data_IF_588774991692
#
_entry.id   IF_588774991692
#
_cell.length_a   1.000
_cell.length_b   1.000
_cell.length_c   1.000
_cell.angle_alpha   90.00
_cell.angle_beta   90.00
_cell.angle_gamma   90.00
#
_symmetry.space_group_name_H-M   'P 1'
#
loop_
_entity.id
_entity.type
_entity.pdbx_description
1 polymer ?
#
# COMPACT_ATOMS: atom_id res chain seq x y z
N UNK A 1 -17.57 4.78 -23.13
CA UNK A 1 -16.17 4.53 -22.57
C UNK A 1 -15.91 6.08 -22.05
N UNK A 2 -14.81 6.14 -20.89
CA UNK A 2 -14.36 7.51 -20.70
C UNK A 2 -13.46 8.25 -21.47
N UNK A 3 -13.37 9.26 -21.91
CA UNK A 3 -12.66 9.83 -22.42
C UNK A 3 -11.14 10.28 -21.76
N UNK A 4 -9.80 9.50 -22.73
CA UNK A 4 -8.54 9.45 -21.98
C UNK A 4 -7.63 10.37 -22.77
N UNK A 5 -7.24 10.96 -22.12
CA UNK A 5 -6.07 12.29 -22.34
C UNK A 5 -4.79 11.24 -22.59
N UNK A 6 -4.17 11.66 -23.86
CA UNK A 6 -3.07 11.50 -24.74
C UNK A 6 -2.06 12.44 -24.47
N UNK A 7 -1.00 12.64 -23.44
CA UNK A 7 -0.12 13.38 -22.83
C UNK A 7 1.00 12.73 -23.44
N UNK A 8 1.89 14.08 -24.01
CA UNK A 8 3.32 13.86 -24.45
C UNK A 8 4.18 14.67 -23.52
N UNK A 9 5.11 14.02 -23.00
CA UNK A 9 5.74 14.60 -22.07
C UNK A 9 7.34 14.46 -22.91
N UNK A 10 8.34 15.93 -22.48
CA UNK A 10 9.56 15.85 -23.98
C UNK A 10 10.32 16.54 -22.33
N UNK A 11 11.67 15.01 -22.24
CA UNK A 11 12.30 15.45 -20.61
C UNK A 11 13.68 15.79 -21.63
N UNK A 12 14.57 16.92 -21.08
CA UNK A 12 15.69 17.37 -21.83
C UNK A 12 16.75 17.74 -20.58
N UNK A 13 18.02 17.26 -20.60
CA UNK A 13 19.63 17.75 -19.94
C UNK A 13 19.43 16.58 -18.84
N UNK A 14 18.57 15.37 -18.64
CA UNK A 14 18.90 14.24 -18.25
C UNK A 14 20.30 13.78 -18.58
N UNK A 15 21.31 13.60 -17.45
CA UNK A 15 22.41 12.50 -17.32
C UNK A 15 22.32 11.62 -18.39
N UNK A 16 23.70 10.64 -18.44
CA UNK A 16 23.42 9.27 -19.24
C UNK A 16 22.98 8.21 -18.61
N UNK A 17 23.01 8.60 -17.35
CA UNK A 17 22.42 7.25 -16.30
C UNK A 17 20.75 7.86 -16.43
N UNK A 18 20.36 7.62 -17.22
CA UNK A 18 18.52 7.76 -16.76
C UNK A 18 17.78 6.28 -16.80
N UNK A 19 19.05 5.08 -15.90
CA UNK A 19 17.94 4.43 -15.53
C UNK A 19 16.63 3.66 -14.85
N UNK A 20 16.72 4.90 -13.64
CA UNK A 20 15.70 5.05 -12.83
C UNK A 20 14.53 5.52 -13.39
N UNK A 21 14.38 6.80 -14.31
CA UNK A 21 13.79 7.05 -14.89
C UNK A 21 12.84 6.16 -16.03
N UNK A 22 14.11 5.43 -16.76
CA UNK A 22 13.63 4.37 -18.09
C UNK A 22 12.12 3.39 -17.28
N UNK A 23 13.17 3.04 -15.97
CA UNK A 23 12.16 1.72 -15.22
C UNK A 23 11.11 2.70 -14.62
N UNK A 24 10.56 3.68 -14.22
CA UNK A 24 9.41 4.31 -13.85
C UNK A 24 8.80 4.66 -14.93
N UNK A 25 8.99 4.80 -16.22
CA UNK A 25 8.35 4.91 -17.26
C UNK A 25 7.43 3.34 -17.40
N UNK A 26 8.59 2.90 -17.81
CA UNK A 26 8.09 1.44 -18.28
C UNK A 26 7.28 0.78 -17.03
N UNK A 27 7.41 0.98 -15.80
CA UNK A 27 7.01 0.15 -14.11
C UNK A 27 7.91 -1.37 -14.38
N UNK A 28 7.47 -1.94 -13.86
CA UNK A 28 7.43 -3.91 -14.37
C UNK A 28 8.34 -4.11 -12.46
N UNK A 29 9.37 -2.28 -11.94
CA UNK A 29 10.27 -2.65 -11.18
C UNK A 29 9.09 -2.77 -9.35
N UNK A 30 9.73 -2.87 -8.68
CA UNK A 30 8.93 -2.90 -6.81
C UNK A 30 8.57 -1.49 -6.79
N UNK A 31 6.72 -1.74 -6.59
CA UNK A 31 6.01 -1.13 -6.06
C UNK A 31 6.11 -0.96 -4.49
N UNK A 32 6.85 -0.33 -3.70
CA UNK A 32 7.16 0.00 -1.75
C UNK A 32 5.78 0.38 -1.93
N UNK A 33 4.93 1.47 -1.95
CA UNK A 33 3.66 2.00 -1.70
C UNK A 33 2.52 0.70 -1.55
N UNK A 34 2.95 0.29 -2.70
CA UNK A 34 1.63 -0.56 -3.01
C UNK A 34 2.16 -2.09 -1.93
N UNK A 35 3.14 -2.40 -2.09
CA UNK A 35 3.88 -3.42 -0.70
C UNK A 35 3.16 -3.07 0.37
N UNK A 36 3.64 -2.14 0.75
CA UNK A 36 3.25 -1.02 2.14
C UNK A 36 1.43 -0.86 2.76
N UNK A 37 0.76 -0.70 1.53
CA UNK A 37 -0.39 -0.97 1.30
C UNK A 37 -0.64 -2.10 1.66
N UNK A 38 -0.49 -3.05 1.55
CA UNK A 38 -0.67 -4.65 1.88
C UNK A 38 -0.52 -5.01 2.89
N UNK A 39 0.63 -4.75 3.22
CA UNK A 39 1.05 -5.40 4.68
C UNK A 39 0.45 -4.06 5.90
N UNK A 40 -0.13 -2.99 5.62
CA UNK A 40 -0.65 -2.23 6.32
C UNK A 40 -2.07 -2.88 6.73
N UNK A 41 -2.76 -3.35 5.50
CA UNK A 41 -4.14 -3.70 5.33
C UNK A 41 -4.32 -5.15 6.34
N UNK A 42 -3.04 -5.94 6.44
CA UNK A 42 -3.00 -7.15 6.73
C UNK A 42 -2.30 -7.17 8.37
N UNK A 43 -1.84 -5.69 8.36
CA UNK A 43 -1.54 -5.33 10.20
C UNK A 43 -3.07 -4.70 10.73
N UNK A 44 -3.69 -4.39 10.12
CA UNK A 44 -4.92 -3.53 10.48
C UNK A 44 -5.56 -4.53 10.44
N UNK A 45 -6.03 -5.50 9.80
CA UNK A 45 -7.20 -7.02 9.89
C UNK A 45 -6.68 -7.72 11.54
N UNK A 46 -5.43 -7.41 11.33
CA UNK A 46 -4.88 -8.01 12.97
C UNK A 46 -5.10 -7.39 14.08
N UNK A 47 -5.32 -6.30 14.13
CA UNK A 47 -5.25 -5.39 15.21
C UNK A 47 -7.21 -5.45 15.31
N UNK A 48 -7.53 -5.40 14.44
CA UNK A 48 -9.41 -5.62 14.41
C UNK A 48 -9.66 -6.68 14.87
N UNK A 49 -8.93 -8.24 14.39
CA UNK A 49 -9.06 -9.09 15.18
C UNK A 49 -8.74 -9.70 16.30
N UNK A 50 -8.19 -8.70 17.39
CA UNK A 50 -7.12 -9.29 18.31
C UNK A 50 -5.85 -10.12 18.01
N UNK A 51 -5.38 -10.32 17.02
CA UNK A 51 -4.19 -10.52 17.08
C UNK A 51 -3.02 -9.85 17.26
N UNK A 52 -2.82 -8.19 17.22
CA UNK A 52 -2.21 -7.69 17.57
C UNK A 52 -2.43 -6.65 18.78
N UNK A 53 -2.10 -6.43 19.75
CA UNK A 53 -2.31 -5.46 20.81
C UNK A 53 -1.46 -4.13 20.48
N UNK A 54 -1.70 -3.01 21.01
CA UNK A 54 -0.47 -1.79 21.08
C UNK A 54 -0.38 -2.09 22.79
N UNK A 55 1.09 -1.30 22.71
CA UNK A 55 1.73 -2.05 24.28
C UNK A 55 0.66 -1.15 25.36
N UNK A 56 0.13 0.16 24.75
CA UNK A 56 -0.53 1.02 25.47
C UNK A 56 -1.76 1.06 24.95
N UNK A 57 -2.81 1.21 25.95
CA UNK A 57 -4.49 1.47 25.96
C UNK A 57 -4.82 2.94 25.05
N UNK A 58 -5.35 2.62 23.30
CA UNK A 58 -5.08 4.05 22.99
C UNK A 58 -6.61 4.50 22.27
N UNK A 59 -6.50 4.95 22.09
CA UNK A 59 -8.16 5.59 21.23
C UNK A 59 -7.96 6.11 19.49
N UNK A 60 -8.53 5.30 18.73
CA UNK A 60 -8.35 5.67 17.48
C UNK A 60 -10.00 5.89 16.93
N UNK A 61 -10.02 7.42 16.98
CA UNK A 61 -11.74 7.42 16.58
C UNK A 61 -11.96 7.31 15.60
N UNK A 62 -11.44 7.51 14.17
CA UNK A 62 -11.71 6.65 13.06
C UNK A 62 -12.08 5.65 12.96
N UNK A 63 -11.71 4.52 13.35
CA UNK A 63 -12.07 3.10 13.74
C UNK A 63 -11.90 2.60 15.14
N UNK A 64 -12.90 2.78 16.07
CA UNK A 64 -12.33 2.43 17.41
C UNK A 64 -11.98 0.66 17.53
N UNK A 65 -12.41 0.00 16.49
CA UNK A 65 -12.46 -1.16 16.62
C UNK A 65 -10.53 -1.41 16.35
N UNK A 66 -10.39 -1.22 15.86
CA UNK A 66 -9.18 -1.44 15.38
C UNK A 66 -8.28 -1.10 17.04
N UNK A 67 -8.72 -0.80 17.91
CA UNK A 67 -7.58 -0.82 19.76
C UNK A 67 -8.67 -1.48 20.64
N UNK A 68 -9.99 -2.10 20.24
CA UNK A 68 -11.00 -2.30 20.82
C UNK A 68 -10.77 -3.20 22.03
N UNK A 69 -9.16 -4.41 21.47
CA UNK A 69 -8.89 -5.27 22.32
C UNK A 69 -7.92 -4.88 23.57
N UNK A 70 -7.66 -3.60 23.80
CA UNK A 70 -6.61 -2.68 24.62
C UNK A 70 -5.59 -3.32 24.34
N UNK A 71 -4.53 -3.45 25.28
CA UNK A 71 -3.34 -3.48 25.43
C UNK A 71 -2.82 -4.81 25.72
N UNK A 72 -1.88 -5.04 25.01
CA UNK A 72 -1.07 -6.46 24.84
C UNK A 72 -0.97 -6.51 26.64
N UNK A 73 -0.83 -7.38 27.05
CA UNK A 73 -0.37 -8.39 28.10
C UNK A 73 1.16 -8.45 28.53
N UNK A 74 1.97 -8.47 27.22
CA UNK A 74 3.28 -8.38 27.34
C UNK A 74 3.66 -7.01 26.74
N UNK A 75 5.03 -6.89 27.22
CA UNK A 75 5.75 -5.96 26.29
C UNK A 75 7.05 -6.60 25.50
N UNK A 76 6.98 -7.68 24.39
CA UNK A 76 7.24 -8.18 23.29
C UNK A 76 8.03 -7.17 22.69
N UNK A 77 9.42 -7.27 21.78
CA UNK A 77 9.57 -6.29 20.90
C UNK A 77 8.63 -6.46 19.99
N UNK A 78 7.83 -7.22 19.38
CA UNK A 78 6.85 -7.50 18.70
C UNK A 78 5.81 -6.68 18.48
N UNK A 79 5.40 -6.41 20.34
CA UNK A 79 4.45 -5.49 20.58
C UNK A 79 4.60 -3.86 20.36
N UNK A 80 5.96 -4.13 20.78
CA UNK A 80 6.35 -2.20 20.37
C UNK A 80 6.81 -2.33 19.20
N UNK A 81 6.76 -2.97 18.03
CA UNK A 81 7.07 -2.64 16.47
C UNK A 81 5.68 -2.57 16.16
N UNK A 82 4.59 -2.96 16.64
CA UNK A 82 3.13 -3.38 16.52
C UNK A 82 2.60 -1.45 16.85
N UNK A 83 2.95 -1.43 18.04
CA UNK A 83 2.38 0.14 18.30
C UNK A 83 3.15 0.88 17.74
N UNK A 84 4.86 1.27 17.39
CA UNK A 84 4.87 2.25 16.31
C UNK A 84 4.33 1.90 15.07
N UNK A 85 4.16 0.87 14.70
CA UNK A 85 3.21 1.08 13.39
C UNK A 85 1.93 1.99 13.05
N UNK A 86 1.30 1.45 14.52
CA UNK A 86 -0.25 1.94 14.80
C UNK A 86 -0.08 3.03 14.98
N UNK A 87 1.37 3.97 15.46
CA UNK A 87 1.19 5.44 15.74
C UNK A 87 1.63 6.01 14.42
N UNK A 88 2.33 5.68 13.71
CA UNK A 88 2.62 5.78 11.86
C UNK A 88 1.12 5.52 10.97
N UNK A 89 0.46 4.36 11.36
CA UNK A 89 -0.65 5.21 10.71
C UNK A 89 -1.92 5.58 10.85
N UNK A 90 -1.91 6.19 12.33
CA UNK A 90 -2.69 6.92 12.95
C UNK A 90 -2.24 8.63 12.74
N UNK A 91 -0.99 9.06 12.60
CA UNK A 91 -1.21 9.96 12.10
C UNK A 91 -0.79 9.85 10.23
N UNK A 92 -1.04 8.83 9.54
CA UNK A 92 -1.38 8.93 8.21
C UNK A 92 0.03 9.06 7.82
N UNK A 93 1.35 8.52 8.32
CA UNK A 93 2.73 8.16 7.33
C UNK A 93 1.96 7.88 5.49
N UNK A 94 3.22 9.01 5.28
CA UNK A 94 3.61 8.83 3.84
C UNK A 94 4.02 7.97 3.78
N UNK A 95 3.57 7.49 2.30
CA UNK A 95 4.02 6.46 1.65
C UNK A 95 5.42 6.34 0.63
N UNK A 96 6.48 7.29 1.02
CA UNK A 96 7.59 7.81 0.32
C UNK A 96 8.65 6.47 0.64
N UNK A 97 9.85 6.01 0.00
CA UNK A 97 10.67 5.04 -0.36
C UNK A 97 11.38 4.55 1.21
N UNK A 98 11.47 5.70 2.03
CA UNK A 98 12.12 5.25 3.21
C UNK A 98 10.97 4.59 4.60
N UNK A 99 9.91 5.89 4.07
CA UNK A 99 8.53 5.57 5.18
C UNK A 99 8.08 3.59 4.88
N UNK A 100 7.77 3.83 3.46
CA UNK A 100 7.51 2.22 3.57
C UNK A 100 8.77 0.66 3.45
N UNK A 101 9.91 1.39 3.66
CA UNK A 101 11.04 0.44 4.02
C UNK A 101 10.75 0.27 5.46
N UNK A 102 10.40 1.18 6.23
CA UNK A 102 10.50 1.15 7.35
C UNK A 102 9.14 0.93 8.23
N UNK A 103 7.98 0.87 7.50
CA UNK A 103 6.67 0.23 7.50
C UNK A 103 6.56 -1.51 7.42
N UNK A 104 7.30 -1.82 6.10
CA UNK A 104 7.85 -3.45 5.68
C UNK A 104 8.80 -3.81 7.13
N UNK A 105 9.55 -3.04 7.48
CA UNK A 105 10.15 -3.59 8.44
C UNK A 105 9.34 -3.87 10.01
N UNK A 106 8.52 -2.62 9.88
CA UNK A 106 7.43 -3.33 11.11
C UNK A 106 6.98 -4.72 11.00
N UNK A 107 5.93 -4.68 9.54
CA UNK A 107 5.58 -5.87 9.27
C UNK A 107 6.15 -7.50 9.56
N UNK A 108 7.84 -7.36 9.34
CA UNK A 108 8.43 -8.44 9.12
C UNK A 108 8.48 -8.65 10.90
N UNK A 109 8.90 -7.82 12.21
CA UNK A 109 9.35 -7.66 13.34
C UNK A 109 7.73 -7.87 13.98
N UNK A 110 6.46 -7.54 13.48
CA UNK A 110 5.30 -7.63 13.99
C UNK A 110 5.30 -9.36 14.25
N UNK A 111 5.83 -10.01 13.53
CA UNK A 111 5.79 -11.23 12.99
C UNK A 111 4.48 -11.86 12.85
N UNK A 112 3.16 -11.31 11.61
CA UNK A 112 2.32 -11.16 11.23
C UNK A 112 2.06 -12.23 10.76
N UNK A 113 3.41 -11.98 9.76
CA UNK A 113 3.79 -13.46 8.24
C UNK A 113 3.78 -15.06 8.83
N UNK A 114 3.41 -15.20 10.33
CA UNK A 114 3.38 -16.17 10.55
C UNK A 114 2.14 -16.91 11.48
N UNK A 115 1.03 -15.71 11.32
CA UNK A 115 -0.26 -16.25 11.41
C UNK A 115 -1.05 -16.78 10.27
N UNK A 116 -0.71 -17.61 9.75
CA UNK A 116 -1.38 -18.42 8.60
C UNK A 116 -3.02 -18.90 9.01
N UNK A 117 -3.54 -18.23 7.86
CA UNK A 117 -5.32 -18.46 7.96
C UNK A 117 -5.38 -19.72 8.88
N UNK A 118 -4.62 -21.02 8.83
CA UNK A 118 -5.20 -22.01 9.34
C UNK A 118 -4.72 -22.01 11.13
N UNK A 119 -4.02 -21.26 10.99
CA UNK A 119 -3.56 -21.16 12.87
C UNK A 119 -4.22 -20.18 13.90
N UNK A 120 -5.19 -19.08 12.87
CA UNK A 120 -6.43 -18.41 13.23
C UNK A 120 -7.42 -19.01 13.92
N UNK A 121 -7.91 -18.60 15.17
CA UNK A 121 -9.28 -18.63 15.42
C UNK A 121 -10.30 -18.89 14.75
N UNK A 122 -11.56 -19.48 14.97
CA UNK A 122 -12.74 -18.99 13.99
C UNK A 122 -13.34 -17.46 14.35
N UNK A 123 -13.17 -16.79 15.51
CA UNK A 123 -13.66 -15.27 15.66
C UNK A 123 -12.99 -14.86 14.95
N UNK A 124 -11.46 -14.70 15.43
CA UNK A 124 -10.74 -13.85 13.92
C UNK A 124 -10.63 -14.22 12.56
N UNK A 125 -10.60 -15.26 12.06
CA UNK A 125 -10.98 -15.85 11.05
C UNK A 125 -12.27 -14.87 10.45
N UNK A 126 -13.86 -14.79 11.16
CA UNK A 126 -14.65 -14.17 10.94
C UNK A 126 -14.77 -12.62 10.78
N UNK A 127 -14.02 -11.97 11.70
CA UNK A 127 -13.70 -10.26 11.70
C UNK A 127 -13.02 -10.36 10.65
N UNK A 128 -11.39 -11.43 10.22
CA UNK A 128 -10.69 -11.02 9.05
C UNK A 128 -11.33 -11.10 7.82
N UNK A 129 -12.39 -11.78 7.71
CA UNK A 129 -13.38 -12.15 6.15
C UNK A 129 -14.64 -11.28 6.37
N UNK A 130 -15.07 -11.11 7.14
CA UNK A 130 -16.07 -9.34 7.45
C UNK A 130 -15.78 -8.38 6.60
N UNK A 131 -14.20 -8.00 7.11
CA UNK A 131 -13.92 -6.77 7.03
C UNK A 131 -13.45 -6.71 5.76
N UNK A 132 -12.41 -8.18 5.03
CA UNK A 132 -11.91 -7.81 3.67
C UNK A 132 -13.18 -7.83 2.80
N UNK A 133 -14.42 -8.82 3.10
CA UNK A 133 -15.61 -8.69 2.14
C UNK A 133 -16.06 -7.37 1.69
N UNK A 134 -16.19 -7.10 2.67
CA UNK A 134 -16.76 -5.04 3.22
C UNK A 134 -15.75 -4.16 1.78
N UNK A 135 -14.49 -4.80 1.48
CA UNK A 135 -13.65 -3.27 1.77
C UNK A 135 -12.83 -4.26 0.05
N UNK A 136 -13.23 -5.66 -0.17
CA UNK A 136 -12.59 -6.42 -1.12
C UNK A 136 -11.95 -5.87 -2.82
N UNK A 137 -13.23 -4.87 -2.56
CA UNK A 137 -12.84 -4.38 -4.44
C UNK A 137 -12.07 -3.30 -4.17
N UNK A 138 -11.78 -2.46 -3.06
CA UNK A 138 -11.14 -1.86 -2.64
C UNK A 138 -9.61 -1.73 -2.44
N UNK A 139 -9.23 -3.03 -1.84
CA UNK A 139 -8.00 -3.70 -1.27
C UNK A 139 -7.19 -4.65 -2.22
N UNK A 140 -7.92 -4.89 -3.16
CA UNK A 140 -7.91 -6.06 -4.51
C UNK A 140 -7.32 -4.92 -5.40
N UNK A 141 -6.54 -5.40 -6.12
CA UNK A 141 -5.58 -4.59 -7.36
C UNK A 141 -6.20 -5.19 -8.34
N UNK A 142 -7.66 -6.37 -8.34
CA UNK A 142 -8.19 -6.59 -9.25
C UNK A 142 -9.63 -6.53 -9.10
N UNK A 143 -10.67 -6.22 -10.00
CA UNK A 143 -12.12 -6.93 -10.30
C UNK A 143 -12.59 -7.86 -9.66
N UNK A 144 -12.05 -8.46 -9.35
CA UNK A 144 -11.81 -10.13 -8.53
C UNK A 144 -11.09 -10.48 -7.61
N UNK A 145 -11.11 -9.61 -6.15
CA UNK A 145 -10.35 -10.47 -5.38
C UNK A 145 -10.05 -11.75 -4.97
N UNK A 146 -8.83 -12.25 -4.80
CA UNK A 146 -8.71 -13.39 -4.05
C UNK A 146 -9.67 -13.89 -3.24
N UNK A 147 -9.88 -15.08 -2.82
CA UNK A 147 -10.91 -15.90 -1.61
C UNK A 147 -9.93 -14.78 -0.63
N UNK A 148 -10.64 -14.65 0.33
CA UNK A 148 -9.49 -13.82 1.95
C UNK A 148 -8.61 -14.95 2.71
N UNK A 149 -8.70 -16.55 2.51
CA UNK A 149 -7.75 -17.12 2.83
C UNK A 149 -6.33 -17.09 1.69
N UNK A 150 -6.49 -17.08 0.67
CA UNK A 150 -5.15 -17.20 -0.09
C UNK A 150 -4.67 -15.98 -0.15
N UNK A 151 -5.65 -14.09 -0.03
CA UNK A 151 -4.73 -13.51 0.11
C UNK A 151 -4.11 -13.17 1.30
N UNK A 152 -4.65 -13.47 2.42
CA UNK A 152 -4.54 -13.19 3.86
C UNK A 152 -2.71 -14.74 3.69
N UNK A 153 -2.87 -15.72 3.45
CA UNK A 153 -1.88 -16.66 3.33
C UNK A 153 -0.59 -16.03 2.29
N UNK A 154 -0.82 -15.39 0.97
CA UNK A 154 -0.25 -14.94 0.63
C UNK A 154 1.07 -13.84 0.78
N UNK A 155 0.30 -13.17 1.44
CA UNK A 155 1.36 -12.69 2.39
C UNK A 155 2.49 -13.25 3.48
N UNK A 156 1.36 -13.97 3.88
CA UNK A 156 2.62 -14.53 4.78
C UNK A 156 3.67 -15.36 4.24
N UNK A 157 3.61 -15.84 3.14
CA UNK A 157 4.89 -17.05 2.51
C UNK A 157 5.84 -15.95 1.99
N UNK A 158 5.82 -14.66 1.74
CA UNK A 158 6.69 -14.33 1.08
C UNK A 158 7.07 -13.95 -0.62
N UNK A 159 5.99 -15.44 -0.81
CA UNK A 159 6.01 -15.42 -2.17
C UNK A 159 4.70 -14.45 -2.66
N UNK A 160 4.22 -13.67 -2.05
CA UNK A 160 4.15 -12.08 -2.99
C UNK A 160 5.54 -11.39 -3.25
N UNK A 161 5.92 -11.71 -4.25
CA UNK A 161 6.76 -10.69 -5.39
C UNK A 161 6.21 -9.10 -4.95
N UNK A 162 6.85 -8.65 -5.29
CA UNK A 162 6.10 -7.53 -4.61
C UNK A 162 5.20 -6.69 -5.84
N UNK A 163 3.95 -6.44 -5.86
CA UNK A 163 3.26 -5.87 -6.77
C UNK A 163 4.18 -5.11 -7.82
N UNK A 164 4.09 -5.23 -8.91
CA UNK A 164 5.05 -4.53 -9.85
C UNK A 164 4.28 -3.56 -10.02
N UNK A 165 5.32 -2.32 -10.17
CA UNK A 165 5.01 -0.66 -10.21
C UNK A 165 4.23 -0.79 -12.00
N UNK A 166 3.73 0.07 -11.72
CA UNK A 166 3.29 0.38 -12.63
C UNK A 166 3.80 1.76 -13.27
N UNK A 167 3.17 1.26 -15.22
CA UNK A 167 4.15 2.67 -15.88
C UNK A 167 3.79 4.00 -15.45
N UNK A 168 4.49 4.31 -15.23
CA UNK A 168 4.49 6.36 -14.54
C UNK A 168 4.16 6.44 -13.47
N UNK A 169 3.61 5.74 -12.72
CA UNK A 169 3.37 5.49 -11.15
C UNK A 169 3.66 6.90 -10.54
N UNK A 170 2.94 8.04 -10.48
CA UNK A 170 2.85 9.16 -9.62
C UNK A 170 3.21 8.86 -8.36
N UNK A 171 2.29 8.03 -7.45
CA UNK A 171 2.50 7.65 -6.53
C UNK A 171 4.46 7.78 -5.70
N UNK A 172 5.03 7.02 -6.28
CA UNK A 172 6.28 7.12 -6.38
C UNK A 172 6.93 8.14 -6.39
N UNK A 173 6.51 9.66 -6.90
CA UNK A 173 6.74 10.83 -7.23
C UNK A 173 6.37 11.48 -6.11
N UNK A 174 4.90 11.78 -5.81
CA UNK A 174 4.07 12.39 -5.19
C UNK A 174 4.16 11.11 -4.26
N UNK A 175 4.33 11.19 -2.82
CA UNK A 175 3.71 9.83 -1.97
C UNK A 175 1.98 10.13 -1.41
N UNK A 176 1.35 8.93 -1.56
CA UNK A 176 0.00 8.90 -0.63
C UNK A 176 0.06 8.50 0.90
N UNK A 177 -0.75 8.78 1.77
CA UNK A 177 -0.89 8.24 2.80
C UNK A 177 -1.53 7.10 3.15
N UNK A 178 -0.64 6.07 4.37
CA UNK A 178 -1.26 4.66 4.75
C UNK A 178 -2.42 4.41 4.81
N UNK A 179 -2.97 5.62 5.78
CA UNK A 179 -4.56 5.58 6.42
C UNK A 179 -5.60 5.83 5.26
N UNK A 180 -5.21 7.05 4.01
CA UNK A 180 -5.96 6.58 3.13
C UNK A 180 -5.83 5.57 2.27
N UNK A 181 -4.71 5.30 1.98
CA UNK A 181 -4.95 3.84 1.17
C UNK A 181 -5.38 2.11 1.86
N UNK A 182 -5.38 2.57 3.20
CA UNK A 182 -6.20 1.30 3.39
C UNK A 182 -7.85 2.10 3.80
N UNK A 183 -8.11 3.31 3.85
CA UNK A 183 -9.73 3.63 3.71
C UNK A 183 -10.21 2.87 2.05
N UNK A 184 -9.29 2.86 1.02
CA UNK A 184 -9.40 3.00 -0.18
C UNK A 184 -10.05 3.73 -0.92
N UNK A 185 -10.47 3.48 -2.04
CA UNK A 185 -10.76 3.92 -3.38
C UNK A 185 -11.99 4.48 -2.69
N UNK A 186 -12.87 3.40 -2.48
CA UNK A 186 -14.34 4.35 -1.93
C UNK A 186 -14.14 4.78 -0.71
N UNK A 187 -12.87 4.71 0.40
CA UNK A 187 -13.48 5.07 1.57
C UNK A 187 -14.38 4.31 2.28
N UNK A 188 -14.75 4.89 3.25
CA UNK A 188 -16.18 5.10 4.29
C UNK A 188 -15.83 3.71 5.06
N UNK A 189 -14.50 3.26 5.49
CA UNK A 189 -14.17 2.22 6.35
C UNK A 189 -13.66 2.96 7.22
N UNK A 190 -12.57 4.22 7.50
CA UNK A 190 -11.83 5.14 8.45
C UNK A 190 -13.26 6.44 8.99
N UNK A 191 -14.02 6.76 9.61
CA UNK A 191 -14.06 8.04 9.63
C UNK A 191 -13.50 9.51 9.79
N UNK A 192 -14.00 10.50 8.77
CA UNK A 192 -12.95 11.00 8.93
C UNK A 192 -11.37 11.45 7.96
N UNK A 193 -11.57 10.01 7.26
CA UNK A 193 -10.61 9.98 6.67
C UNK A 193 -10.35 10.17 5.38
N UNK A 194 -9.77 10.51 4.13
CA UNK A 194 -10.46 10.89 2.63
C UNK A 194 -10.41 9.35 2.11
N UNK A 195 -11.49 9.33 0.95
CA UNK A 195 -11.55 8.84 0.30
C UNK A 195 -9.80 8.66 -0.83
N UNK A 196 -9.24 7.74 -1.05
CA UNK A 196 -8.00 7.47 -1.96
C UNK A 196 -8.71 8.03 -3.95
N UNK A 197 -9.63 8.26 -3.91
CA UNK A 197 -10.71 8.68 -5.13
C UNK A 197 -10.16 10.24 -4.48
N UNK A 198 -11.04 10.55 -3.84
CA UNK A 198 -10.81 12.27 -3.45
C UNK A 198 -9.68 12.91 -3.73
N UNK A 199 -8.42 11.99 -1.74
CA UNK A 199 -7.49 12.30 -2.74
C UNK A 199 -6.51 12.31 -3.71
N UNK A 200 -6.35 11.20 -4.94
CA UNK A 200 -6.06 11.34 -5.82
C UNK A 200 -5.99 12.61 -6.41
N UNK A 201 -8.06 13.11 -6.63
CA UNK A 201 -8.37 13.86 -7.76
C UNK A 201 -7.49 15.05 -7.61
N UNK A 202 -7.25 15.24 -5.85
CA UNK A 202 -6.73 16.64 -5.27
C UNK A 202 -5.11 16.79 -5.56
N UNK A 203 -4.50 15.53 -5.13
CA UNK A 203 -2.92 15.32 -5.00
C UNK A 203 -2.54 15.86 -6.81
N UNK A 204 -3.19 14.62 -7.45
CA UNK A 204 -2.79 14.63 -8.86
C UNK A 204 -3.44 14.92 -10.44
N UNK A 205 -4.71 15.33 -9.67
CA UNK A 205 -5.73 16.01 -10.77
C UNK A 205 -5.90 15.06 -11.78
N UNK A 206 -6.60 13.45 -11.02
CA UNK A 206 -7.01 12.43 -11.82
C UNK A 206 -7.09 11.11 -10.81
N UNK A 207 -7.99 10.16 -10.97
CA UNK A 207 -8.44 9.27 -10.27
C UNK A 207 -7.24 8.03 -10.36
N UNK A 208 -6.89 8.35 -11.21
CA UNK A 208 -5.83 7.11 -11.36
C UNK A 208 -4.37 7.73 -12.34
N UNK A 209 -3.81 7.98 -11.00
CA UNK A 209 -2.81 8.55 -11.17
C UNK A 209 -1.13 7.61 -11.37
N UNK A 210 -1.64 6.98 -12.88
CA UNK A 210 -0.97 6.22 -13.41
C UNK A 210 -0.48 6.54 -15.07
N UNK A 211 0.75 5.65 -15.78
CA UNK A 211 0.29 5.75 -16.92
C UNK A 211 -0.35 4.59 -18.01
N UNK A 212 -0.98 4.71 -18.96
CA UNK A 212 -1.66 3.59 -19.89
C UNK A 212 -1.14 3.85 -21.05
N UNK A 213 -0.41 2.70 -21.82
CA UNK A 213 -0.14 2.96 -23.04
C UNK A 213 1.28 3.83 -23.54
N UNK A 214 1.74 3.82 -22.05
CA UNK A 214 3.58 4.84 -22.10
C UNK A 214 4.35 3.67 -22.89
N UNK A 215 4.58 5.33 -24.22
CA UNK A 215 5.26 4.97 -25.27
C UNK A 215 6.36 5.88 -25.32
N UNK A 216 7.45 5.77 -25.16
CA UNK A 216 9.24 5.90 -25.20
C UNK A 216 10.32 6.11 -26.14
N UNK A 217 10.35 6.89 -26.21
CA UNK A 217 11.49 6.93 -27.61
C UNK A 217 12.72 7.79 -27.16
N UNK A 218 13.91 7.63 -27.17
CA UNK A 218 14.85 8.18 -26.74
C UNK A 218 15.83 8.60 -28.09
N UNK A 219 15.72 9.76 -28.03
CA UNK A 219 16.40 10.68 -29.17
C UNK A 219 18.31 10.33 -28.37
N UNK A 220 18.86 8.78 -29.16
CA UNK A 220 20.11 8.88 -28.84
C UNK A 220 20.91 8.56 -30.65
N UNK A 221 21.60 9.46 -31.10
CA UNK A 221 22.40 9.57 -31.91
C UNK A 221 21.57 10.35 -33.20
N UNK A 222 22.05 11.37 -33.75
CA UNK A 222 22.27 12.10 -34.52
C UNK A 222 23.92 12.98 -34.48
N UNK A 223 24.42 11.80 -35.11
CA UNK A 223 25.60 12.39 -35.08
C UNK A 223 26.64 11.45 -35.91
N UNK A 224 26.47 11.43 -36.49
CA UNK A 224 27.15 10.79 -37.88
C UNK A 224 27.39 11.22 -39.18
N UNK A 225 27.39 12.73 -39.28
CA UNK A 225 27.97 12.86 -40.64
C UNK A 225 29.15 12.33 -40.73
N UNK A 226 29.57 11.70 -41.16
CA UNK A 226 31.00 11.15 -42.30
C UNK A 226 30.93 12.38 -43.32
N UNK A 227 31.56 13.73 -43.28
CA UNK A 227 32.07 13.70 -44.64
C UNK A 227 32.61 12.84 -45.74
#
# INVERSE_FOLDING_TARGET
MPNWCCNRLMFSGIRQDNGDLRAWIAGGGLSLHRRARKEGIQLFLAGCAGILHPLTKQCYAPYPLLVSYGAAADNRPSVQVYSDWLASFMAGAELDAKTCQTLHQYWLDSHIRHARRATLSDQEKTVIRRLYQQKSCDWGDCFRPAPVGEWWDSLCDGDFAPPAAEPMDFRDILPTCLDIEVNGFNGGLLTGVPASYGHYLNQYGCKWPVGFEANMRFDAQRNGFTR
#
